data_IF_540457225202
#
_entry.id   IF_540457225202
#
_cell.length_a   1.000
_cell.length_b   1.000
_cell.length_c   1.000
_cell.angle_alpha   90.00
_cell.angle_beta   90.00
_cell.angle_gamma   90.00
#
_symmetry.space_group_name_H-M   'P 1'
#
loop_
_entity.id
_entity.type
_entity.pdbx_description
1 polymer ?
#
# COMPACT_ATOMS: atom_id res chain seq x y z
N UNK A 1 -23.21 -17.39 -11.73
CA UNK A 1 -22.45 -16.52 -10.74
C UNK A 1 -23.02 -16.82 -9.22
N UNK A 2 -22.37 -16.72 -7.89
CA UNK A 2 -22.81 -16.49 -6.94
C UNK A 2 -23.77 -15.71 -6.59
N UNK A 3 -24.62 -15.69 -5.58
CA UNK A 3 -25.49 -14.52 -5.59
C UNK A 3 -24.69 -13.02 -4.83
N UNK A 4 -23.76 -13.56 -4.06
CA UNK A 4 -22.86 -12.47 -3.87
C UNK A 4 -22.31 -11.70 -4.58
N UNK A 5 -21.32 -12.27 -5.98
CA UNK A 5 -20.70 -11.85 -6.96
C UNK A 5 -22.12 -10.98 -7.38
N UNK A 6 -23.17 -11.49 -7.86
CA UNK A 6 -24.41 -10.46 -8.49
C UNK A 6 -24.87 -9.08 -7.01
N UNK A 7 -24.42 -9.04 -6.19
CA UNK A 7 -24.60 -8.00 -5.55
C UNK A 7 -23.35 -7.17 -5.88
N UNK A 8 -22.16 -7.81 -5.84
CA UNK A 8 -20.95 -6.62 -6.00
C UNK A 8 -20.93 -5.94 -7.53
N UNK A 9 -21.40 -6.82 -8.44
CA UNK A 9 -21.62 -5.98 -9.68
C UNK A 9 -23.30 -5.58 -9.68
N UNK A 10 -24.24 -5.45 -9.28
CA UNK A 10 -24.95 -4.78 -8.92
C UNK A 10 -24.67 -2.82 -8.45
N UNK A 11 -24.54 -3.27 -7.08
CA UNK A 11 -23.94 -1.85 -6.45
C UNK A 11 -22.65 -1.22 -6.85
N UNK A 12 -21.60 -2.05 -7.17
CA UNK A 12 -20.14 -1.39 -7.53
C UNK A 12 -20.70 -1.12 -8.96
N UNK A 13 -21.08 -1.66 -10.06
CA UNK A 13 -21.26 -1.25 -11.40
C UNK A 13 -20.23 -1.57 -12.21
N UNK A 14 -19.87 -0.21 -12.38
CA UNK A 14 -18.41 -0.31 -13.49
C UNK A 14 -17.03 -0.31 -12.93
N UNK A 15 -17.36 0.01 -11.37
CA UNK A 15 -16.53 -0.84 -10.53
C UNK A 15 -16.08 -2.53 -10.02
N UNK A 16 -16.80 -3.25 -10.22
CA UNK A 16 -17.03 -4.48 -10.49
C UNK A 16 -16.63 -5.32 -11.14
N UNK A 17 -15.23 -5.84 -10.97
CA UNK A 17 -13.90 -6.40 -11.62
C UNK A 17 -13.85 -7.92 -11.80
N UNK A 18 -14.33 -8.71 -12.46
CA UNK A 18 -13.48 -10.24 -12.45
C UNK A 18 -12.09 -10.30 -12.04
N UNK A 19 -11.76 -10.73 -11.19
CA UNK A 19 -10.34 -11.19 -10.38
C UNK A 19 -9.51 -12.01 -10.96
N UNK A 20 -10.41 -12.49 -11.92
CA UNK A 20 -9.90 -13.97 -12.79
C UNK A 20 -9.12 -13.28 -13.73
N UNK A 21 -9.76 -12.22 -14.73
CA UNK A 21 -9.23 -12.12 -15.79
C UNK A 21 -7.66 -11.59 -15.82
N UNK A 22 -7.43 -10.97 -14.56
CA UNK A 22 -6.10 -10.30 -14.36
C UNK A 22 -4.70 -11.48 -14.04
N UNK A 23 -5.65 -12.67 -13.75
CA UNK A 23 -4.30 -13.77 -13.76
C UNK A 23 -4.29 -14.60 -14.96
N UNK A 24 -5.37 -15.22 -15.98
CA UNK A 24 -5.51 -15.56 -17.18
C UNK A 24 -4.85 -15.04 -17.96
N UNK A 25 -4.57 -13.93 -17.92
CA UNK A 25 -4.08 -13.28 -19.41
C UNK A 25 -2.40 -12.57 -19.33
N UNK A 26 -2.13 -13.59 -18.17
CA UNK A 26 -0.77 -13.25 -17.92
C UNK A 26 0.28 -12.10 -17.97
N UNK A 27 -0.81 -10.72 -17.74
CA UNK A 27 -0.35 -9.61 -17.09
C UNK A 27 0.71 -9.38 -16.32
N UNK A 28 1.56 -9.79 -15.92
CA UNK A 28 2.49 -10.10 -14.87
C UNK A 28 3.59 -8.94 -14.80
N UNK A 29 3.37 -8.19 -15.83
CA UNK A 29 4.14 -7.65 -15.83
C UNK A 29 4.36 -5.90 -15.43
N UNK A 30 2.87 -5.63 -15.33
CA UNK A 30 2.24 -4.73 -15.01
C UNK A 30 1.62 -4.86 -13.69
N UNK A 31 1.52 -3.39 -13.09
CA UNK A 31 0.98 -3.65 -12.04
C UNK A 31 -0.77 -3.51 -11.95
N UNK A 32 -1.01 -4.50 -11.02
CA UNK A 32 -2.56 -5.19 -11.25
C UNK A 32 -3.56 -4.24 -11.34
N UNK A 33 -3.47 -3.21 -10.67
CA UNK A 33 -4.61 -2.12 -10.91
C UNK A 33 -4.68 -1.59 -12.39
N UNK A 34 -3.25 -1.73 -12.77
CA UNK A 34 -3.08 -1.23 -14.38
C UNK A 34 -4.10 -2.83 -15.71
N UNK A 35 -3.52 -3.56 -14.54
CA UNK A 35 -4.47 -4.96 -15.86
C UNK A 35 -5.64 -4.74 -15.52
N UNK A 36 -5.78 -4.32 -14.06
CA UNK A 36 -7.78 -4.67 -13.99
C UNK A 36 -8.16 -3.56 -15.17
N UNK A 37 -7.46 -1.87 -14.97
CA UNK A 37 -8.38 -1.30 -16.03
C UNK A 37 -8.60 -1.50 -17.26
N UNK A 38 -7.01 -1.76 -17.99
CA UNK A 38 -6.77 -2.12 -19.50
C UNK A 38 -8.21 -3.28 -19.90
N UNK A 39 -8.27 -4.53 -19.21
CA UNK A 39 -9.15 -5.32 -19.20
C UNK A 39 -10.87 -4.73 -18.80
N UNK A 40 -11.23 -3.72 -18.08
CA UNK A 40 -12.56 -3.29 -18.45
C UNK A 40 -12.36 -2.38 -19.81
N UNK A 41 -11.37 -1.63 -19.64
CA UNK A 41 -10.81 -0.81 -20.83
C UNK A 41 -11.96 -1.51 -22.50
N UNK A 42 -10.79 -2.78 -22.57
CA UNK A 42 -10.98 -3.14 -23.85
C UNK A 42 -12.12 -4.11 -23.99
N UNK A 43 -12.64 -5.20 -22.31
CA UNK A 43 -13.72 -5.46 -22.72
C UNK A 43 -15.04 -4.71 -23.30
N UNK A 44 -15.06 -3.31 -22.77
CA UNK A 44 -16.01 -2.36 -23.42
C UNK A 44 -16.23 -2.03 -24.53
N UNK A 45 -15.21 -2.34 -25.40
CA UNK A 45 -15.06 -2.36 -27.06
C UNK A 45 -15.82 -3.53 -27.81
N UNK A 46 -15.61 -4.57 -26.58
CA UNK A 46 -16.36 -6.23 -27.29
C UNK A 46 -15.47 -6.56 -28.34
N UNK A 47 -16.01 -7.52 -28.67
CA UNK A 47 -15.54 -8.92 -30.02
C UNK A 47 -14.13 -9.79 -29.24
N UNK A 48 -13.10 -9.62 -29.82
CA UNK A 48 -11.33 -10.31 -29.72
C UNK A 48 -10.74 -9.18 -28.79
N UNK A 49 -11.30 -8.82 -27.55
CA UNK A 49 -10.77 -7.57 -27.31
C UNK A 49 -9.75 -8.30 -26.07
N UNK A 50 -9.75 -9.71 -26.05
CA UNK A 50 -8.28 -9.85 -25.39
C UNK A 50 -7.35 -10.37 -26.24
N UNK A 51 -7.65 -10.53 -27.60
CA UNK A 51 -6.20 -10.58 -28.74
C UNK A 51 -5.47 -9.09 -28.23
N UNK A 52 -6.84 -7.81 -28.62
CA UNK A 52 -6.21 -6.50 -29.09
C UNK A 52 -5.52 -6.15 -28.05
N UNK A 53 -6.20 -6.53 -26.36
CA UNK A 53 -5.65 -5.85 -25.48
C UNK A 53 -3.81 -6.68 -25.41
N UNK A 54 -3.98 -8.16 -25.39
CA UNK A 54 -1.99 -8.84 -26.26
C UNK A 54 -1.85 -8.10 -26.53
N UNK A 55 -1.95 -7.90 -27.81
CA UNK A 55 -1.25 -6.86 -28.70
C UNK A 55 -0.97 -5.08 -28.44
N UNK A 56 -2.16 -4.67 -28.01
CA UNK A 56 -1.79 -3.32 -26.88
C UNK A 56 -0.37 -3.34 -26.11
N UNK A 57 -0.58 -4.73 -25.55
CA UNK A 57 0.85 -4.57 -24.33
C UNK A 57 1.85 -4.94 -25.33
N UNK A 58 2.29 -5.78 -25.80
CA UNK A 58 3.07 -6.09 -26.88
C UNK A 58 3.98 -4.81 -27.55
N UNK A 59 2.84 -3.81 -27.80
CA UNK A 59 3.33 -3.18 -28.69
C UNK A 59 3.92 -1.90 -28.21
N UNK A 60 3.03 -1.36 -27.03
CA UNK A 60 3.23 -0.50 -25.99
C UNK A 60 4.60 -0.62 -24.87
N UNK A 61 3.85 -1.81 -24.38
CA UNK A 61 5.18 -2.04 -23.35
C UNK A 61 6.33 -2.33 -22.95
N UNK A 62 7.10 -2.11 -22.51
CA UNK A 62 9.01 -2.01 -23.18
C UNK A 62 9.35 -2.11 -21.37
N UNK A 63 10.36 -3.64 -20.98
CA UNK A 63 10.94 -3.87 -19.94
C UNK A 63 12.34 -2.84 -20.04
N UNK A 64 12.71 -2.40 -18.52
CA UNK A 64 13.88 -1.47 -18.44
C UNK A 64 14.90 -2.18 -19.76
N UNK A 65 14.89 -3.38 -19.87
CA UNK A 65 15.92 -3.85 -20.47
C UNK A 65 16.03 -3.15 -22.32
N UNK A 66 14.59 -3.03 -22.74
CA UNK A 66 14.71 -2.50 -23.63
C UNK A 66 14.92 -1.14 -23.91
N UNK A 67 15.18 -0.25 -23.17
CA UNK A 67 15.53 1.24 -23.09
C UNK A 67 16.10 1.45 -24.01
N UNK A 68 17.33 1.35 -24.86
CA UNK A 68 17.71 1.72 -26.29
C UNK A 68 16.96 1.71 -26.81
N UNK A 69 16.10 0.56 -27.29
CA UNK A 69 14.85 0.25 -28.66
C UNK A 69 14.59 1.55 -28.58
N UNK A 70 13.63 1.74 -27.31
CA UNK A 70 12.58 3.20 -27.14
C UNK A 70 13.35 4.87 -27.86
N UNK A 71 14.81 4.77 -26.96
CA UNK A 71 15.18 5.64 -27.51
C UNK A 71 15.62 5.63 -29.03
N UNK A 72 16.03 4.42 -29.47
CA UNK A 72 16.22 4.21 -30.91
C UNK A 72 15.00 4.73 -31.92
N UNK A 73 14.22 4.35 -31.32
CA UNK A 73 12.47 4.19 -32.02
C UNK A 73 11.85 6.36 -31.67
N UNK A 74 12.48 6.32 -30.68
CA UNK A 74 12.26 8.02 -30.87
C UNK A 74 13.22 9.06 -31.67
N UNK A 75 14.33 8.61 -31.73
CA UNK A 75 15.46 9.15 -32.77
C UNK A 75 15.26 8.56 -34.22
N UNK A 76 14.29 7.62 -34.67
CA UNK A 76 14.42 7.07 -35.71
C UNK A 76 12.93 7.50 -36.34
N UNK A 77 11.80 7.60 -35.50
CA UNK A 77 10.60 7.50 -36.28
C UNK A 77 10.08 8.87 -35.42
N UNK A 78 11.14 10.00 -34.47
CA UNK A 78 10.23 10.69 -34.26
C UNK A 78 9.37 10.81 -33.30
N UNK A 79 8.49 9.81 -32.80
CA UNK A 79 7.66 10.03 -31.93
C UNK A 79 7.53 7.91 -31.44
N UNK A 80 7.54 8.25 -30.39
CA UNK A 80 7.25 6.60 -29.35
C UNK A 80 6.21 6.36 -28.34
N UNK A 81 5.27 5.31 -28.72
CA UNK A 81 3.81 5.54 -27.48
C UNK A 81 4.37 4.20 -26.50
N UNK A 82 4.66 4.59 -25.29
CA UNK A 82 5.02 3.76 -23.82
C UNK A 82 3.92 3.18 -23.01
N UNK A 83 3.45 1.98 -22.48
CA UNK A 83 2.81 2.18 -20.88
C UNK A 83 3.76 2.11 -20.25
N UNK A 84 3.74 3.53 -19.03
CA UNK A 84 4.72 3.33 -17.67
C UNK A 84 4.16 4.42 -17.10
N UNK A 85 4.75 4.85 -15.95
CA UNK A 85 4.47 5.57 -15.45
C UNK A 85 5.13 6.94 -15.22
N UNK A 86 4.18 7.95 -15.42
CA UNK A 86 4.67 9.05 -15.39
C UNK A 86 4.59 10.18 -14.16
N UNK A 87 5.61 10.32 -13.57
CA UNK A 87 6.00 11.07 -12.48
C UNK A 87 6.41 12.59 -12.72
N UNK A 88 5.64 13.64 -12.32
CA UNK A 88 6.17 15.07 -13.05
C UNK A 88 6.77 16.00 -11.85
N UNK A 89 7.45 16.20 -12.05
CA UNK A 89 8.63 17.56 -11.24
C UNK A 89 8.66 19.03 -12.08
N UNK A 90 8.47 20.00 -11.03
CA UNK A 90 8.23 21.24 -11.60
C UNK A 90 9.84 21.90 -11.21
N UNK A 91 10.40 22.35 -11.84
CA UNK A 91 11.96 23.11 -11.91
C UNK A 91 11.15 24.45 -12.03
N UNK A 92 11.15 25.36 -11.04
CA UNK A 92 10.57 26.90 -10.78
C UNK A 92 11.39 27.77 -11.57
N UNK A 93 13.09 27.55 -11.87
CA UNK A 93 13.88 28.04 -12.48
C UNK A 93 14.06 28.55 -13.78
N UNK A 94 13.93 27.24 -14.81
CA UNK A 94 13.53 26.97 -16.01
C UNK A 94 11.98 26.94 -16.04
N UNK A 95 11.14 27.56 -15.42
CA UNK A 95 9.36 27.30 -15.83
C UNK A 95 9.26 25.86 -16.13
N UNK A 96 9.90 24.89 -16.46
CA UNK A 96 9.97 23.39 -16.64
C UNK A 96 9.33 22.40 -16.12
N UNK A 97 8.15 22.05 -16.35
CA UNK A 97 7.34 20.24 -16.13
C UNK A 97 8.26 19.50 -16.54
N UNK A 98 8.43 18.30 -15.80
CA UNK A 98 9.76 17.51 -16.21
C UNK A 98 9.05 16.28 -15.82
N UNK A 99 8.67 15.27 -16.44
CA UNK A 99 8.22 13.79 -16.62
C UNK A 99 9.38 13.54 -16.89
N UNK A 100 9.32 12.47 -15.38
CA UNK A 100 10.17 11.16 -15.28
C UNK A 100 9.82 9.84 -15.36
N UNK A 101 10.64 8.96 -16.45
CA UNK A 101 9.57 7.76 -16.98
C UNK A 101 11.00 7.17 -16.26
N UNK A 102 10.88 6.60 -15.09
CA UNK A 102 12.19 5.73 -14.07
C UNK A 102 12.57 4.40 -14.75
N UNK A 103 11.90 3.28 -15.39
CA UNK A 103 12.16 2.35 -15.57
C UNK A 103 12.58 2.77 -16.90
N UNK A 104 12.77 3.27 -17.91
CA UNK A 104 13.45 3.31 -19.34
C UNK A 104 14.32 5.03 -18.85
N UNK A 105 14.18 5.65 -17.55
CA UNK A 105 15.43 6.18 -17.12
C UNK A 105 15.25 7.55 -18.66
N UNK A 106 14.18 8.08 -18.96
CA UNK A 106 13.85 9.30 -19.53
C UNK A 106 13.10 10.22 -18.96
N UNK A 107 13.74 11.26 -19.01
CA UNK A 107 13.13 12.78 -18.99
C UNK A 107 12.46 13.19 -19.93
N UNK A 108 11.31 13.66 -19.77
CA UNK A 108 10.78 14.59 -21.17
C UNK A 108 10.30 15.86 -20.87
N UNK A 109 10.02 16.55 -21.28
CA UNK A 109 9.13 18.15 -20.88
C UNK A 109 7.81 17.96 -20.92
N UNK A 110 6.56 17.95 -20.23
CA UNK A 110 5.21 18.10 -20.06
C UNK A 110 4.72 19.32 -20.19
N UNK A 111 4.24 19.66 -21.26
CA UNK A 111 3.04 20.50 -21.23
C UNK A 111 1.95 20.77 -19.97
N UNK A 112 1.81 21.97 -19.78
CA UNK A 112 0.60 22.63 -18.80
C UNK A 112 -0.09 21.70 -18.98
N UNK A 113 -1.20 21.91 -19.75
CA UNK A 113 -1.97 21.29 -20.11
C UNK A 113 -2.40 19.90 -19.54
N UNK A 114 -1.24 18.62 -20.22
CA UNK A 114 -1.50 17.29 -19.89
C UNK A 114 -0.92 17.65 -18.16
N UNK A 115 -0.49 18.14 -17.43
CA UNK A 115 -0.42 18.19 -15.84
C UNK A 115 -1.68 18.83 -15.32
N UNK A 116 -2.37 19.67 -15.79
CA UNK A 116 -3.30 20.40 -15.06
C UNK A 116 -4.53 19.27 -15.62
N UNK A 117 -4.77 18.29 -16.22
CA UNK A 117 -4.95 17.12 -16.51
C UNK A 117 -5.16 15.95 -15.80
N UNK A 118 -3.66 15.84 -15.44
CA UNK A 118 -2.86 14.68 -14.70
C UNK A 118 -2.22 15.05 -13.26
N UNK A 119 -3.13 15.72 -12.80
CA UNK A 119 -2.63 16.24 -11.05
C UNK A 119 -1.82 15.32 -10.11
N UNK A 120 -2.43 13.96 -10.53
CA UNK A 120 -1.63 13.13 -9.57
C UNK A 120 0.00 12.65 -10.02
N UNK A 121 -0.10 13.04 -11.33
CA UNK A 121 1.34 12.57 -11.67
C UNK A 121 2.43 13.76 -10.90
N UNK A 122 1.88 14.84 -10.56
CA UNK A 122 2.62 15.63 -9.74
C UNK A 122 3.32 15.26 -8.22
N UNK A 123 2.53 14.56 -8.20
CA UNK A 123 1.90 13.74 -6.35
C UNK A 123 2.60 12.75 -6.30
N UNK A 124 2.01 11.53 -7.12
CA UNK A 124 2.40 10.15 -6.58
C UNK A 124 2.87 9.49 -8.00
N UNK A 125 2.62 10.12 -9.05
CA UNK A 125 3.41 9.53 -10.05
C UNK A 125 1.33 8.68 -10.57
N UNK A 126 1.56 8.67 -12.00
CA UNK A 126 0.10 8.00 -12.76
C UNK A 126 0.75 6.94 -13.65
N UNK A 127 0.61 5.37 -13.57
CA UNK A 127 0.59 4.91 -14.93
C UNK A 127 -0.34 5.36 -16.20
N UNK A 128 0.24 5.18 -17.29
CA UNK A 128 -0.74 5.51 -18.39
C UNK A 128 -0.14 5.48 -19.65
N UNK A 129 -0.45 5.35 -20.84
CA UNK A 129 -0.40 5.57 -22.16
C UNK A 129 0.72 6.82 -22.51
N UNK A 130 2.06 6.78 -22.58
CA UNK A 130 2.89 8.23 -22.60
C UNK A 130 3.22 8.12 -24.22
N UNK A 131 2.90 9.19 -25.14
CA UNK A 131 3.59 9.11 -25.78
C UNK A 131 4.02 10.39 -26.18
N UNK A 132 5.26 9.91 -26.23
CA UNK A 132 6.85 10.96 -26.49
C UNK A 132 6.84 11.62 -27.92
N UNK A 133 7.41 12.85 -28.12
CA UNK A 133 8.11 13.10 -29.35
C UNK A 133 9.55 13.40 -29.07
N UNK A 134 10.31 13.50 -29.90
CA UNK A 134 11.56 14.43 -29.91
C UNK A 134 11.07 16.17 -30.26
N UNK A 135 11.54 16.42 -29.04
CA UNK A 135 11.96 17.99 -28.63
C UNK A 135 12.86 18.69 -29.97
N UNK A 136 12.37 19.71 -30.59
CA UNK A 136 13.21 20.67 -31.43
C UNK A 136 14.09 21.59 -30.59
N UNK A 137 13.56 21.73 -29.43
CA UNK A 137 14.13 22.57 -28.48
C UNK A 137 15.11 21.51 -27.20
N UNK A 138 16.30 22.01 -26.99
CA UNK A 138 17.12 21.00 -26.19
C UNK A 138 16.75 22.30 -24.95
N UNK A 139 16.59 21.91 -23.56
CA UNK A 139 15.96 22.52 -22.32
C UNK A 139 17.19 21.90 -21.11
N UNK A 140 17.97 22.49 -20.45
CA UNK A 140 18.73 21.89 -19.44
C UNK A 140 17.48 22.16 -18.35
N UNK A 141 17.10 21.41 -17.68
CA UNK A 141 16.72 21.16 -16.33
C UNK A 141 17.44 20.27 -15.14
N UNK A 142 17.36 21.17 -13.91
CA UNK A 142 18.11 20.22 -12.87
C UNK A 142 19.55 19.72 -13.46
N UNK A 143 20.09 20.52 -14.34
CA UNK A 143 21.61 20.08 -14.59
C UNK A 143 21.37 18.91 -15.63
N UNK A 144 20.78 18.63 -16.21
CA UNK A 144 20.07 17.80 -17.13
C UNK A 144 20.01 17.86 -18.72
N UNK A 145 20.29 17.93 -20.02
CA UNK A 145 19.66 17.99 -20.86
C UNK A 145 18.45 17.19 -20.97
N UNK A 146 17.46 17.85 -21.87
CA UNK A 146 16.00 17.08 -21.91
C UNK A 146 15.43 17.23 -22.99
N UNK A 147 15.70 16.43 -24.39
CA UNK A 147 14.81 16.21 -25.35
C UNK A 147 14.09 15.77 -25.62
N UNK A 148 13.24 15.33 -25.02
CA UNK A 148 11.86 14.60 -25.48
C UNK A 148 10.89 15.47 -24.68
N UNK A 149 9.54 15.46 -25.21
CA UNK A 149 8.13 15.74 -24.82
C UNK A 149 7.21 15.07 -24.81
N UNK A 150 6.37 15.32 -24.04
CA UNK A 150 5.00 14.22 -23.72
C UNK A 150 4.37 15.49 -24.58
N UNK A 151 3.59 14.34 -25.73
CA UNK A 151 2.87 14.77 -26.67
C UNK A 151 1.44 14.64 -26.14
N UNK A 152 1.05 13.81 -25.46
CA UNK A 152 0.10 13.33 -25.22
C UNK A 152 0.09 12.10 -23.86
N UNK A 153 -1.02 12.30 -22.85
CA UNK A 153 -0.73 11.11 -21.48
C UNK A 153 -2.40 10.80 -21.48
N UNK A 154 -2.80 9.52 -21.59
CA UNK A 154 -4.03 8.74 -21.02
C UNK A 154 -3.73 7.84 -20.05
N UNK A 155 -4.37 8.48 -18.43
CA UNK A 155 -3.91 7.43 -17.05
C UNK A 155 -4.97 6.37 -17.35
N UNK A 156 -4.40 5.17 -16.86
CA UNK A 156 -5.03 4.19 -16.89
C UNK A 156 -5.63 4.03 -15.36
N UNK A 157 -6.64 5.47 -15.16
CA UNK A 157 -7.13 5.29 -13.95
C UNK A 157 -8.49 5.68 -14.13
N UNK A 158 -9.60 5.16 -13.15
CA UNK A 158 -11.41 5.93 -14.09
C UNK A 158 -11.06 6.91 -13.15
N UNK A 159 -11.97 7.82 -14.21
CA UNK A 159 -11.76 9.61 -14.63
C UNK A 159 -12.92 9.90 -13.37
N UNK A 160 -13.62 9.79 -12.49
CA UNK A 160 -14.02 10.04 -11.61
C UNK A 160 -14.12 9.10 -10.68
N UNK A 161 -13.96 9.02 -9.31
CA UNK A 161 -13.92 8.22 -7.92
C UNK A 161 -14.84 8.86 -7.43
N UNK A 162 -15.65 8.41 -6.93
CA UNK A 162 -16.43 8.90 -5.54
C UNK A 162 -16.15 7.89 -4.84
N UNK A 163 -15.15 8.79 -3.47
CA UNK A 163 -14.88 7.06 -2.22
C UNK A 163 -16.41 7.21 -1.56
N UNK A 164 -17.35 7.59 -1.78
CA UNK A 164 -18.73 7.59 -0.46
C UNK A 164 -19.09 6.49 -0.88
N UNK A 165 -18.87 5.29 -2.53
CA UNK A 165 -19.53 4.26 -2.81
C UNK A 165 -19.30 3.31 -1.59
N UNK A 166 -18.22 3.55 -1.44
CA UNK A 166 -17.85 2.08 -0.31
C UNK A 166 -18.60 2.29 0.41
N UNK A 167 -18.58 3.26 1.46
CA UNK A 167 -19.63 3.71 2.42
C UNK A 167 -21.17 3.35 2.16
N UNK A 168 -21.51 3.97 0.92
CA UNK A 168 -23.33 4.06 0.60
C UNK A 168 -23.41 2.10 0.36
N UNK A 169 -22.90 1.56 -0.23
CA UNK A 169 -22.37 0.29 -0.56
C UNK A 169 -22.56 -0.78 0.46
N UNK A 170 -21.78 -0.47 1.39
CA UNK A 170 -21.86 -1.66 2.83
C UNK A 170 -23.12 -2.22 3.47
N UNK A 171 -23.73 -1.45 3.57
CA UNK A 171 -25.42 -1.67 4.16
C UNK A 171 -26.23 -2.32 3.35
N UNK A 172 -25.60 -3.00 1.96
CA UNK A 172 -25.85 -4.20 1.52
C UNK A 172 -25.51 -5.30 1.40
N UNK A 173 -24.66 -5.66 2.37
CA UNK A 173 -24.15 -6.53 2.51
C UNK A 173 -23.89 -6.82 3.88
N UNK A 174 -24.26 -7.97 4.53
CA UNK A 174 -24.02 -8.60 5.83
C UNK A 174 -22.37 -9.01 6.07
N UNK A 175 -21.82 -8.28 7.47
CA UNK A 175 -20.56 -8.70 7.43
C UNK A 175 -19.50 -9.62 7.15
N UNK A 176 -20.01 -10.77 6.62
CA UNK A 176 -19.39 -11.90 6.25
C UNK A 176 -19.14 -11.83 4.57
N UNK A 177 -20.58 -11.10 4.55
CA UNK A 177 -20.62 -10.83 2.61
C UNK A 177 -19.30 -10.42 2.56
N UNK A 178 -19.13 -9.22 3.27
CA UNK A 178 -18.32 -7.79 3.12
C UNK A 178 -17.01 -8.26 3.32
N UNK A 179 -16.46 -9.34 4.27
CA UNK A 179 -15.44 -9.76 4.70
C UNK A 179 -14.93 -10.55 2.92
N UNK A 180 -15.99 -11.35 2.65
CA UNK A 180 -15.59 -11.92 1.64
C UNK A 180 -15.58 -11.09 -0.03
N UNK A 181 -16.29 -10.00 -0.10
CA UNK A 181 -16.16 -8.94 -0.96
C UNK A 181 -14.41 -8.20 -1.25
N UNK A 182 -14.01 -7.94 0.36
CA UNK A 182 -13.10 -7.47 0.60
C UNK A 182 -11.55 -8.26 0.42
N UNK A 183 -11.96 -9.72 0.59
CA UNK A 183 -10.61 -10.70 0.65
C UNK A 183 -10.90 -11.11 -0.83
N UNK A 184 -11.51 -10.65 -2.00
CA UNK A 184 -11.76 -10.85 -3.28
C UNK A 184 -11.00 -10.16 -4.05
N UNK A 185 -11.11 -8.73 -3.66
CA UNK A 185 -10.54 -7.62 -3.89
C UNK A 185 -9.13 -7.37 -3.96
N UNK A 186 -8.43 -7.86 -2.96
CA UNK A 186 -6.79 -8.34 -2.58
C UNK A 186 -6.55 -9.34 -3.56
N UNK A 187 -7.77 -9.72 -4.32
CA UNK A 187 -7.21 -11.21 -5.21
C UNK A 187 -7.02 -12.14 -4.71
N UNK A 188 -7.64 -12.79 -3.60
CA UNK A 188 -7.33 -13.92 -2.87
C UNK A 188 -9.37 -14.80 -2.38
N UNK A 189 -9.24 -15.91 -3.02
CA UNK A 189 -10.27 -16.74 -2.46
C UNK A 189 -10.59 -17.13 -1.00
N UNK A 190 -11.62 -16.55 -0.63
CA UNK A 190 -12.46 -16.09 0.69
C UNK A 190 -12.78 -17.81 1.04
N UNK A 191 -13.28 -18.78 0.16
CA UNK A 191 -13.15 -19.96 0.84
C UNK A 191 -12.18 -21.14 1.23
N UNK A 192 -11.20 -20.56 1.34
CA UNK A 192 -9.84 -21.64 1.30
C UNK A 192 -9.10 -20.94 2.68
N UNK A 193 -9.68 -19.52 3.24
CA UNK A 193 -9.69 -19.00 4.62
C UNK A 193 -10.60 -19.22 5.26
N UNK A 194 -9.73 -19.54 6.67
CA UNK A 194 -11.16 -19.31 7.82
C UNK A 194 -11.06 -18.05 8.59
N UNK A 195 -12.49 -17.78 9.37
CA UNK A 195 -12.47 -16.49 9.64
C UNK A 195 -11.34 -15.63 10.30
N UNK A 196 -10.72 -16.50 11.13
CA UNK A 196 -9.26 -15.26 11.89
C UNK A 196 -8.44 -15.04 10.73
N UNK A 197 -8.08 -16.24 9.74
CA UNK A 197 -7.32 -15.35 8.68
C UNK A 197 -7.64 -14.37 7.81
N UNK A 198 -8.93 -14.72 7.59
CA UNK A 198 -9.60 -13.34 6.03
C UNK A 198 -9.36 -12.07 7.07
N UNK A 199 -9.04 -12.07 8.73
CA UNK A 199 -9.60 -11.09 9.25
C UNK A 199 -7.73 -10.40 9.24
N UNK A 200 -6.91 -11.31 9.21
CA UNK A 200 -5.54 -11.29 9.16
C UNK A 200 -5.24 -10.55 8.42
N UNK A 201 -5.15 -11.29 7.13
CA UNK A 201 -5.62 -10.60 5.28
C UNK A 201 -5.95 -9.51 5.61
N UNK A 202 -7.35 -9.03 6.07
CA UNK A 202 -7.62 -7.60 5.91
C UNK A 202 -6.95 -6.64 6.84
N UNK A 203 -6.23 -7.01 8.42
CA UNK A 203 -5.23 -6.40 8.76
C UNK A 203 -4.31 -5.41 8.11
N UNK A 204 -3.22 -6.11 7.03
CA UNK A 204 -2.90 -5.49 6.22
C UNK A 204 -2.91 -4.46 5.68
N UNK A 205 -4.22 -3.81 5.48
CA UNK A 205 -4.88 -2.34 4.91
C UNK A 205 -4.60 -1.40 5.66
N UNK A 206 -4.96 -1.61 7.11
CA UNK A 206 -4.89 -0.58 8.25
C UNK A 206 -4.28 0.32 7.70
N UNK A 207 -2.49 -0.53 7.46
CA UNK A 207 -1.61 0.87 7.11
C UNK A 207 -2.06 2.08 5.99
N UNK A 208 -2.53 1.32 4.84
CA UNK A 208 -3.26 2.08 3.54
C UNK A 208 -4.41 2.95 4.12
N UNK A 209 -5.49 2.17 4.72
CA UNK A 209 -6.77 2.82 5.66
C UNK A 209 -6.78 4.19 6.59
N UNK A 210 -5.56 3.96 7.57
CA UNK A 210 -4.96 5.06 8.44
C UNK A 210 -3.82 5.44 8.69
N UNK A 211 -4.01 6.38 8.58
CA UNK A 211 -2.71 7.47 9.11
C UNK A 211 -1.91 6.99 9.76
N UNK A 212 -0.47 7.64 9.43
CA UNK A 212 0.61 6.91 10.76
C UNK A 212 0.36 5.79 11.64
N UNK A 213 0.38 4.92 10.74
CA UNK A 213 0.12 3.03 11.30
C UNK A 213 1.63 2.73 11.29
N UNK A 214 1.58 2.58 12.19
CA UNK A 214 3.58 1.49 12.64
C UNK A 214 2.76 -0.07 12.56
N UNK A 215 3.16 -0.72 11.69
CA UNK A 215 2.79 -2.03 11.88
C UNK A 215 4.24 -3.11 11.88
N UNK A 216 4.39 -4.23 12.41
CA UNK A 216 5.42 -5.25 12.61
C UNK A 216 4.41 -6.66 12.00
N UNK A 217 5.17 -7.20 11.03
CA UNK A 217 4.52 -8.98 10.65
C UNK A 217 5.50 -9.58 10.38
N UNK A 218 5.58 -10.80 11.05
CA UNK A 218 6.51 -11.73 10.82
C UNK A 218 5.51 -12.84 10.79
N UNK A 219 6.16 -13.51 9.40
CA UNK A 219 5.55 -15.04 8.94
C UNK A 219 6.38 -15.90 8.11
N UNK A 220 6.11 -17.23 7.49
CA UNK A 220 6.99 -17.82 7.13
C UNK A 220 6.85 -17.14 5.71
N UNK A 221 7.75 -17.67 4.63
CA UNK A 221 7.88 -17.33 3.39
C UNK A 221 6.30 -18.15 2.51
N UNK A 222 5.82 -17.21 1.27
CA UNK A 222 5.04 -17.23 0.37
C UNK A 222 3.17 -17.32 1.25
N UNK A 223 3.49 -16.33 2.09
CA UNK A 223 2.26 -15.43 2.99
C UNK A 223 1.53 -14.43 2.09
N UNK A 224 2.25 -13.78 1.09
CA UNK A 224 1.26 -12.72 0.51
C UNK A 224 1.42 -11.85 1.16
N UNK A 225 2.73 -11.35 1.28
CA UNK A 225 3.02 -10.16 2.43
C UNK A 225 3.18 -9.31 1.21
N UNK A 226 4.71 -9.34 0.76
CA UNK A 226 4.56 -8.48 -0.33
C UNK A 226 3.84 -7.92 -1.53
N UNK A 227 3.03 -9.03 -1.83
CA UNK A 227 1.97 -9.26 -2.81
C UNK A 227 1.12 -8.10 -2.83
N UNK A 228 0.12 -8.35 -2.00
CA UNK A 228 -0.63 -7.30 -1.48
C UNK A 228 -0.17 -6.21 -1.42
N UNK A 229 0.99 -5.32 -0.52
CA UNK A 229 1.35 -4.02 -0.76
C UNK A 229 1.41 -3.56 -2.08
N UNK A 230 2.15 -4.91 -3.05
CA UNK A 230 2.60 -4.20 -4.29
C UNK A 230 1.42 -4.25 -5.37
N UNK A 231 0.50 -5.28 -4.93
CA UNK A 231 -0.83 -4.26 -6.13
C UNK A 231 -1.91 -3.91 -5.81
N UNK A 232 -1.74 -3.39 -4.75
CA UNK A 232 -3.10 -2.64 -4.34
C UNK A 232 -3.19 -1.31 -4.43
N UNK A 233 -1.89 -0.50 -4.68
CA UNK A 233 -2.26 0.66 -4.09
C UNK A 233 -0.42 1.33 -4.99
N UNK A 234 -0.87 2.59 -5.93
CA UNK A 234 0.47 3.44 -6.21
C UNK A 234 0.90 4.68 -4.94
N UNK A 235 0.01 4.57 -3.77
CA UNK A 235 0.36 5.03 -2.63
C UNK A 235 1.41 4.24 -2.04
N UNK A 236 1.82 3.04 -2.44
CA UNK A 236 2.67 2.37 -1.14
C UNK A 236 4.04 2.32 -1.82
N UNK A 237 5.04 2.43 -1.13
CA UNK A 237 6.32 2.26 -1.70
C UNK A 237 6.99 0.49 -0.77
N UNK A 238 7.27 0.11 -1.74
CA UNK A 238 8.47 -0.80 -1.00
C UNK A 238 9.61 -1.05 -1.22
N UNK A 239 10.01 -1.23 0.05
CA UNK A 239 11.74 -0.85 -0.19
C UNK A 239 12.06 -2.72 0.27
N UNK A 240 12.87 -3.69 -0.38
CA UNK A 240 13.12 -5.27 -0.62
C UNK A 240 14.65 -4.78 -0.32
N UNK A 241 14.89 -5.13 1.25
CA UNK A 241 16.42 -5.04 1.38
C UNK A 241 17.41 -3.60 0.76
N UNK A 242 18.71 -3.89 1.09
CA UNK A 242 19.39 -2.89 0.02
C UNK A 242 20.35 -1.87 1.44
N UNK A 243 20.84 -0.93 0.72
CA UNK A 243 21.63 0.00 1.41
C UNK A 243 19.90 1.44 1.65
N UNK A 244 19.40 1.74 3.11
CA UNK A 244 18.81 2.90 2.56
C UNK A 244 19.34 3.66 3.21
N UNK A 245 19.21 4.93 3.01
CA UNK A 245 19.39 6.25 3.52
C UNK A 245 18.70 7.06 3.39
N UNK A 246 18.96 8.10 4.54
CA UNK A 246 18.06 9.25 4.96
C UNK A 246 17.16 9.26 3.96
N UNK A 247 17.86 9.64 3.05
CA UNK A 247 17.17 10.40 1.63
C UNK A 247 16.41 10.24 1.01
N UNK A 248 16.34 8.73 1.07
CA UNK A 248 15.25 8.09 0.51
C UNK A 248 13.88 8.12 1.00
N UNK A 249 14.06 7.86 2.10
CA UNK A 249 12.85 8.51 3.24
C UNK A 249 12.07 9.05 3.14
N UNK A 250 13.29 10.25 3.81
CA UNK A 250 13.04 11.61 4.28
C UNK A 250 12.50 13.08 3.14
N UNK A 251 14.27 13.33 3.00
CA UNK A 251 14.45 14.48 1.94
C UNK A 251 15.73 14.53 1.45
N UNK A 252 15.69 14.81 -0.04
CA UNK A 252 17.27 14.63 -0.56
C UNK A 252 17.52 16.47 -0.62
N UNK A 253 18.36 16.61 0.18
CA UNK A 253 19.41 17.55 0.38
C UNK A 253 20.28 17.94 -0.85
N UNK A 254 20.39 17.19 -1.72
CA UNK A 254 20.90 17.55 -3.24
C UNK A 254 20.15 18.01 -4.23
N UNK A 255 18.69 17.34 -4.32
CA UNK A 255 18.20 17.05 -5.23
C UNK A 255 16.84 18.10 -4.64
N UNK A 256 16.86 18.56 -4.09
CA UNK A 256 15.33 19.12 -3.38
C UNK A 256 14.42 18.42 -3.33
N UNK A 257 13.75 17.15 -3.41
CA UNK A 257 12.75 16.14 -3.80
C UNK A 257 12.29 15.60 -2.66
N UNK A 258 11.35 15.77 -2.44
CA UNK A 258 10.80 15.13 -0.93
C UNK A 258 10.72 13.20 -0.57
N UNK A 259 11.12 12.72 0.42
CA UNK A 259 11.53 11.53 0.35
C UNK A 259 10.11 10.74 0.63
N UNK A 260 9.85 9.23 0.51
CA UNK A 260 9.22 8.47 -0.18
C UNK A 260 8.09 8.79 1.61
N UNK A 261 8.47 9.14 2.54
CA UNK A 261 7.32 9.37 3.80
C UNK A 261 6.50 10.75 3.21
N UNK A 262 7.04 11.36 2.48
CA UNK A 262 6.43 13.00 1.98
C UNK A 262 5.15 12.36 1.17
N UNK A 263 5.13 11.45 0.32
CA UNK A 263 4.53 11.39 -0.83
C UNK A 263 3.94 9.91 -1.06
N UNK A 264 4.22 9.17 -0.33
CA UNK A 264 2.98 8.08 -0.15
C UNK A 264 2.69 7.86 0.79
N UNK A 265 1.55 6.82 1.03
CA UNK A 265 0.06 6.50 2.38
C UNK A 265 0.78 5.34 3.00
N UNK A 266 2.09 4.61 2.46
CA UNK A 266 2.92 4.15 3.37
C UNK A 266 3.89 3.26 2.43
N UNK A 267 5.00 3.37 3.74
CA UNK A 267 6.29 2.47 3.78
C UNK A 267 6.68 1.22 4.08
N UNK A 268 6.68 -0.10 3.11
CA UNK A 268 6.90 -1.35 3.19
C UNK A 268 8.75 -1.29 3.19
N UNK A 269 8.91 -1.67 4.45
CA UNK A 269 10.25 -2.53 4.39
C UNK A 269 10.08 -4.03 4.93
N UNK A 270 10.00 -4.87 3.72
CA UNK A 270 10.39 -5.91 2.68
C UNK A 270 11.88 -6.92 3.07
N UNK A 271 11.25 -7.72 3.76
CA UNK A 271 12.61 -8.72 4.17
C UNK A 271 13.96 -7.94 5.30
N UNK A 272 12.98 -7.55 5.73
CA UNK A 272 13.65 -5.99 7.24
C UNK A 272 15.30 -6.78 7.74
N UNK A 273 15.42 -8.13 7.78
CA UNK A 273 16.29 -8.83 8.45
C UNK A 273 18.00 -8.28 7.41
N UNK A 274 17.52 -8.01 6.10
CA UNK A 274 18.26 -7.45 4.67
C UNK A 274 18.41 -6.30 4.53
N UNK A 275 17.71 -5.46 5.42
CA UNK A 275 18.00 -3.76 4.93
C UNK A 275 19.13 -3.56 6.03
N UNK A 276 20.13 -2.58 5.45
CA UNK A 276 20.73 -2.20 5.90
C UNK A 276 20.96 -0.63 6.48
N UNK A 277 21.17 0.32 7.38
CA UNK A 277 21.15 1.97 7.06
C UNK A 277 22.80 2.40 7.51
N UNK A 278 22.62 3.27 6.18
CA UNK A 278 24.14 3.76 5.93
C UNK A 278 24.57 4.77 7.50
N UNK A 279 23.55 5.38 7.99
CA UNK A 279 23.87 6.15 9.22
C UNK A 279 22.78 5.53 10.30
N UNK A 280 23.02 4.74 10.87
CA UNK A 280 22.16 4.02 11.66
C UNK A 280 21.77 4.51 12.82
N UNK A 281 22.10 5.22 13.61
CA UNK A 281 21.81 6.12 14.64
C UNK A 281 20.93 7.44 14.33
N UNK A 282 21.64 8.07 13.38
CA UNK A 282 20.91 9.16 12.66
C UNK A 282 19.44 8.97 12.24
N UNK A 283 19.50 7.51 11.66
CA UNK A 283 18.18 6.71 10.94
C UNK A 283 17.19 6.47 11.95
N UNK A 284 17.82 6.02 13.03
CA UNK A 284 17.05 5.62 14.05
C UNK A 284 16.07 6.52 15.18
N UNK A 285 16.93 7.77 15.26
CA UNK A 285 16.54 9.19 15.87
C UNK A 285 15.20 9.30 15.15
N UNK A 286 15.68 9.74 13.54
CA UNK A 286 14.64 10.11 12.71
C UNK A 286 13.16 9.37 13.03
N UNK A 287 13.53 8.43 13.02
CA UNK A 287 12.31 6.75 12.37
C UNK A 287 11.69 6.93 13.72
N UNK A 288 12.46 7.36 14.91
CA UNK A 288 11.95 7.61 16.64
C UNK A 288 11.07 8.19 16.73
N UNK A 289 11.54 9.34 16.18
CA UNK A 289 11.31 10.66 16.35
C UNK A 289 9.10 10.44 15.61
N UNK A 290 9.54 10.17 13.98
CA UNK A 290 8.59 10.03 12.96
C UNK A 290 7.17 9.31 13.64
N UNK A 291 7.77 7.91 14.22
CA UNK A 291 6.72 7.03 14.51
C UNK A 291 5.86 7.61 15.92
N UNK A 292 6.32 8.67 16.72
CA UNK A 292 5.68 9.02 17.55
C UNK A 292 4.95 10.19 17.53
N UNK A 293 5.39 11.41 16.58
CA UNK A 293 5.05 12.92 16.08
C UNK A 293 4.35 12.99 14.78
N UNK A 294 4.39 11.75 13.73
CA UNK A 294 4.10 11.99 12.18
C UNK A 294 4.96 13.03 11.74
N UNK A 295 6.02 13.56 12.28
CA UNK A 295 6.73 14.84 11.68
C UNK A 295 8.49 14.27 11.71
N UNK A 296 9.10 15.13 10.91
CA UNK A 296 10.23 14.84 10.70
C UNK A 296 11.03 15.97 10.09
N UNK A 297 12.16 16.31 11.33
CA UNK A 297 13.27 17.43 10.62
C UNK A 297 14.36 17.00 9.70
N UNK A 298 14.78 17.46 8.57
CA UNK A 298 15.88 17.37 8.22
C UNK A 298 16.26 18.48 6.93
N UNK A 299 17.81 19.14 7.90
CA UNK A 299 18.38 20.66 7.37
C UNK A 299 17.24 21.91 8.16
N UNK A 300 16.50 23.20 6.96
CA UNK A 300 15.69 23.66 7.77
C UNK A 300 14.45 23.14 7.83
N UNK A 301 13.98 22.03 7.10
CA UNK A 301 12.60 21.80 7.18
C UNK A 301 12.14 20.66 8.03
N UNK A 302 10.85 20.96 8.75
CA UNK A 302 10.11 20.19 8.95
C UNK A 302 8.94 20.06 8.66
N UNK A 303 8.81 18.73 8.55
CA UNK A 303 7.99 18.07 7.48
C UNK A 303 6.81 17.09 8.00
N UNK A 304 5.32 17.19 8.27
CA UNK A 304 4.28 16.66 8.42
C UNK A 304 4.11 15.58 7.75
N UNK A 305 3.92 14.13 7.89
CA UNK A 305 3.64 12.98 7.24
C UNK A 305 2.66 12.53 8.09
N UNK A 306 1.83 11.75 7.15
CA UNK A 306 0.57 10.97 7.52
C UNK A 306 1.14 9.47 6.82
N UNK A 307 2.52 9.24 6.46
CA UNK A 307 2.74 7.61 6.08
C UNK A 307 2.84 6.79 7.06
N UNK A 308 2.28 5.76 7.16
CA UNK A 308 2.40 4.42 7.86
C UNK A 308 4.06 3.69 7.51
N UNK A 309 4.18 3.14 8.30
CA UNK A 309 5.46 2.33 8.13
C UNK A 309 5.35 0.60 8.79
N UNK A 310 5.30 0.06 8.04
CA UNK A 310 5.58 -1.68 8.14
C UNK A 310 6.69 -2.48 7.49
N UNK A 311 6.96 -3.25 8.97
CA UNK A 311 8.30 -4.05 8.91
C UNK A 311 7.95 -5.39 8.83
N UNK A 312 8.08 -6.16 7.76
CA UNK A 312 7.96 -7.11 7.11
C UNK A 312 9.09 -8.10 7.30
N UNK A 313 9.21 -9.32 7.79
CA UNK A 313 10.38 -10.51 8.13
C UNK A 313 9.73 -12.30 7.78
N UNK A 314 10.52 -12.58 7.77
CA UNK A 314 10.65 -13.78 7.16
C UNK A 314 11.09 -14.54 8.70
N UNK A 315 10.17 -15.50 9.03
CA UNK A 315 10.21 -16.34 10.46
C UNK A 315 10.30 -17.85 9.94
N UNK A 316 10.88 -18.64 10.85
CA UNK A 316 10.57 -20.13 11.00
C UNK A 316 9.56 -20.27 11.99
N UNK A 317 8.85 -21.20 11.73
CA UNK A 317 7.57 -21.90 12.18
C UNK A 317 7.58 -23.15 12.58
N UNK A 318 7.29 -23.65 13.55
CA UNK A 318 6.54 -25.46 13.71
C UNK A 318 5.38 -25.27 13.94
N UNK A 319 5.14 -26.68 13.62
CA UNK A 319 3.51 -27.10 13.81
C UNK A 319 3.39 -26.93 15.49
N UNK A 320 2.46 -26.38 16.28
CA UNK A 320 1.50 -26.78 17.30
C UNK A 320 -0.04 -26.96 17.65
N UNK A 321 -0.59 -27.44 18.50
CA UNK A 321 -1.68 -28.25 18.39
C UNK A 321 -3.06 -26.91 18.25
N UNK A 322 -2.16 -25.56 18.45
CA UNK A 322 -3.13 -24.38 18.31
C UNK A 322 -2.73 -23.51 16.73
N UNK A 323 -1.65 -24.21 15.95
CA UNK A 323 -1.32 -23.51 14.82
C UNK A 323 -0.15 -23.47 14.67
N UNK A 324 0.82 -22.66 14.06
CA UNK A 324 1.81 -22.64 13.72
C UNK A 324 2.49 -21.26 14.48
N UNK A 325 3.68 -21.94 15.12
CA UNK A 325 4.16 -20.88 16.20
C UNK A 325 5.81 -20.22 15.54
N UNK A 326 6.34 -19.48 15.98
CA UNK A 326 8.06 -19.47 15.72
C UNK A 326 8.49 -19.59 16.41
N UNK A 327 9.71 -20.37 15.70
CA UNK A 327 10.79 -21.01 16.63
C UNK A 327 11.73 -20.14 17.33
N UNK A 328 12.08 -19.03 16.70
CA UNK A 328 13.36 -17.82 16.58
C UNK A 328 12.27 -16.52 17.51
N UNK A 329 13.51 -15.97 18.37
CA UNK A 329 12.88 -14.70 18.96
C UNK A 329 12.96 -13.95 18.08
N UNK A 330 11.64 -12.67 17.97
CA UNK A 330 11.28 -12.11 16.94
C UNK A 330 11.82 -10.90 16.60
N UNK A 331 12.99 -10.51 18.13
CA UNK A 331 13.99 -9.51 18.34
C UNK A 331 14.78 -9.91 17.09
N UNK A 332 15.47 -10.71 16.66
CA UNK A 332 16.97 -11.19 15.66
C UNK A 332 16.16 -11.17 14.23
N UNK A 333 15.14 -10.89 14.11
CA UNK A 333 14.43 -10.75 12.96
C UNK A 333 14.36 -9.68 12.07
N UNK A 334 14.60 -8.20 13.38
CA UNK A 334 15.29 -6.82 13.01
C UNK A 334 16.83 -6.84 12.99
N UNK A 335 17.07 -6.11 12.07
CA UNK A 335 17.97 -5.33 11.53
C UNK A 335 18.73 -4.72 13.41
N UNK A 336 20.14 -4.98 13.59
CA UNK A 336 20.52 -4.59 14.81
C UNK A 336 20.11 -3.56 15.48
N UNK A 337 20.56 -2.23 14.67
CA UNK A 337 20.15 -0.94 15.01
C UNK A 337 18.58 -0.61 15.46
N UNK A 338 17.98 -1.68 15.10
CA UNK A 338 16.30 -1.59 15.72
C UNK A 338 15.73 -2.12 16.60
N UNK A 339 16.53 -3.02 17.37
CA UNK A 339 16.77 -4.40 18.26
C UNK A 339 16.44 -3.48 20.06
N UNK A 340 15.87 -2.21 20.13
CA UNK A 340 15.80 -1.71 21.17
C UNK A 340 14.59 -1.20 21.52
N UNK A 341 13.92 -1.26 23.00
CA UNK A 341 12.69 -1.47 22.96
C UNK A 341 12.35 0.30 23.20
N UNK A 342 12.80 1.23 23.02
CA UNK A 342 12.12 2.93 22.35
C UNK A 342 11.80 2.73 20.80
N UNK A 343 12.61 2.04 20.11
CA UNK A 343 12.28 1.64 18.30
C UNK A 343 10.38 0.46 18.70
N UNK A 344 10.73 -0.25 19.00
CA UNK A 344 9.13 -1.39 19.63
C UNK A 344 8.47 -1.07 20.01
N UNK A 345 8.84 0.06 20.83
CA UNK A 345 7.24 0.77 21.26
C UNK A 345 6.89 1.13 20.93
N UNK A 346 7.18 2.05 19.94
CA UNK A 346 6.49 2.52 18.65
C UNK A 346 5.43 1.98 17.64
N UNK A 347 6.28 0.23 17.76
CA UNK A 347 4.79 -0.06 17.00
C UNK A 347 3.58 -0.19 17.30
N UNK A 348 2.25 0.13 16.55
CA UNK A 348 0.98 0.28 17.11
C UNK A 348 0.41 -1.44 17.34
N UNK A 349 0.99 -2.74 16.26
CA UNK A 349 0.26 -3.32 16.28
C UNK A 349 1.84 -4.73 15.98
N UNK A 350 1.44 -5.69 16.18
CA UNK A 350 2.44 -6.82 15.79
C UNK A 350 1.32 -8.07 15.26
N UNK A 351 1.38 -8.24 13.40
CA UNK A 351 0.39 -8.82 13.00
C UNK A 351 1.17 -10.60 12.97
N UNK A 352 0.59 -10.89 13.50
CA UNK A 352 1.06 -13.09 13.37
C UNK A 352 0.91 -13.27 12.46
N UNK A 353 1.55 -12.68 11.12
CA UNK A 353 1.60 -13.32 10.13
C UNK A 353 2.10 -15.08 10.30
N UNK A 354 3.15 -15.60 10.52
CA UNK A 354 2.11 -17.16 10.89
C UNK A 354 1.34 -17.86 10.99
N UNK A 355 0.32 -17.04 11.67
CA UNK A 355 -0.72 -17.85 11.39
C UNK A 355 -2.04 -18.20 10.34
N UNK A 356 -0.75 -17.13 8.90
CA UNK A 356 -1.44 -17.48 8.06
C UNK A 356 -1.24 -18.48 6.57
N UNK A 357 -1.49 -19.58 5.81
CA UNK A 357 -1.16 -19.95 5.19
C UNK A 357 -0.52 -20.14 4.29
N UNK A 358 0.57 -20.73 3.92
CA UNK A 358 1.20 -20.58 2.02
C UNK A 358 0.54 -20.28 1.13
N UNK A 359 0.31 -19.68 0.39
CA UNK A 359 -0.11 -19.73 -0.63
C UNK A 359 0.57 -20.16 -1.82
N UNK A 360 0.95 -21.20 -2.29
CA UNK A 360 1.26 -22.17 -3.00
C UNK A 360 1.18 -22.35 -4.11
N UNK A 361 -0.19 -22.37 -4.96
CA UNK A 361 -1.19 -22.44 -5.89
C UNK A 361 -2.13 -21.35 -6.26
N UNK A 362 -1.51 -20.53 -7.41
CA UNK A 362 -2.72 -19.61 -7.66
C UNK A 362 -3.77 -20.12 -8.32
N UNK A 363 -4.12 -21.43 -8.73
CA UNK A 363 -5.41 -21.85 -8.83
C UNK A 363 -6.37 -22.30 -7.55
N UNK A 364 -5.35 -22.57 -6.63
CA UNK A 364 -6.89 -22.63 -5.11
C UNK A 364 -6.55 -21.31 -4.72
N UNK A 365 -5.89 -20.69 -4.12
CA UNK A 365 -5.52 -19.44 -3.44
C UNK A 365 -5.95 -18.30 -3.96
N UNK A 366 -5.94 -17.63 -5.16
CA UNK A 366 -6.30 -16.32 -5.56
C UNK A 366 -8.04 -16.66 -6.22
N UNK A 367 -8.18 -15.16 -5.83
CA UNK A 367 -9.94 -14.98 -6.17
C UNK A 367 -10.19 -15.14 -7.38
N UNK A 368 -11.69 -15.79 -7.72
CA UNK A 368 -11.88 -16.14 -8.64
C UNK A 368 -13.48 -16.56 -9.19
N UNK A 369 -13.54 -14.82 -8.64
CA UNK A 369 -14.95 -13.82 -8.36
C UNK A 369 -14.73 -12.64 -8.91
N UNK A 370 -15.83 -12.05 -8.49
CA UNK A 370 -16.38 -10.30 -8.91
C UNK A 370 -15.25 -9.84 -7.18
N UNK A 371 -15.30 -8.83 -7.68
CA UNK A 371 -14.87 -7.79 -6.27
C UNK A 371 -14.40 -6.30 -6.76
N UNK A 372 -14.15 -5.41 -5.92
CA UNK A 372 -13.97 -4.18 -6.11
C UNK A 372 -12.32 -3.73 -6.90
N UNK A 373 -12.63 -3.05 -8.25
CA UNK A 373 -11.58 -2.30 -8.79
C UNK A 373 -10.38 -1.97 -8.35
N UNK A 374 -9.11 -2.32 -8.40
CA UNK A 374 -8.20 -2.19 -7.89
C UNK A 374 -7.64 -0.32 -7.33
N UNK A 375 -8.30 -0.09 -8.21
CA UNK A 375 -7.65 1.19 -8.92
C UNK A 375 -8.61 2.49 -7.66
N UNK A 376 -10.11 2.20 -8.16
CA UNK A 376 -11.72 2.82 -7.13
C UNK A 376 -10.87 2.22 -5.64
N UNK A 377 -10.52 0.73 -5.11
CA UNK A 377 -10.56 0.75 -4.06
C UNK A 377 -9.02 1.27 -2.89
N UNK A 378 -8.12 1.46 -4.11
CA UNK A 378 -6.96 2.28 -3.30
C UNK A 378 -7.25 3.65 -3.01
N UNK A 379 -8.11 4.41 -3.87
CA UNK A 379 -8.36 6.17 -3.99
C UNK A 379 -9.48 5.85 -3.07
N UNK A 380 -10.10 5.13 -2.40
CA UNK A 380 -11.42 4.96 -1.49
C UNK A 380 -10.23 4.94 -0.21
N UNK A 381 -9.73 3.96 -0.34
CA UNK A 381 -8.91 4.03 1.35
C UNK A 381 -7.79 5.00 1.10
N UNK A 382 -7.01 6.07 0.21
CA UNK A 382 -6.67 7.03 0.64
C UNK A 382 -7.42 7.96 1.05
N UNK A 383 -8.53 8.55 0.33
CA UNK A 383 -9.71 9.29 0.83
C UNK A 383 -10.17 9.01 2.31
N UNK A 384 -10.14 8.23 2.73
CA UNK A 384 -10.84 7.58 4.02
C UNK A 384 -9.52 7.68 5.12
N UNK A 385 -7.94 8.04 4.49
CA UNK A 385 -7.41 8.30 5.86
C UNK A 385 -7.64 9.52 6.39
N UNK A 386 -8.04 10.90 5.45
CA UNK A 386 -8.24 11.93 6.13
C UNK A 386 -9.46 12.24 7.24
N UNK A 387 -9.68 11.13 7.35
CA UNK A 387 -10.60 10.71 9.05
C UNK A 387 -10.41 9.88 9.67
N UNK A 388 -10.43 10.63 11.04
CA UNK A 388 -9.42 8.91 12.09
C UNK A 388 -11.06 8.78 13.12
N UNK A 389 -11.16 7.48 13.18
CA UNK A 389 -12.25 6.84 14.07
C UNK A 389 -11.80 6.48 15.29
N UNK A 390 -11.06 7.13 15.76
CA UNK A 390 -10.19 6.74 17.16
C UNK A 390 -10.90 7.34 18.30
N UNK A 391 -11.70 8.39 18.00
CA UNK A 391 -12.46 9.40 18.93
C UNK A 391 -14.09 8.13 18.49
N UNK A 392 -14.70 7.82 17.71
CA UNK A 392 -15.66 7.04 17.89
C UNK A 392 -15.18 5.78 18.77
N UNK A 393 -14.17 5.11 18.46
CA UNK A 393 -13.48 3.91 19.04
C UNK A 393 -13.62 4.27 20.67
N UNK A 394 -13.01 5.62 21.09
CA UNK A 394 -13.31 6.04 22.72
C UNK A 394 -14.79 6.36 23.30
N UNK A 395 -15.91 6.42 22.39
CA UNK A 395 -16.72 6.31 23.13
C UNK A 395 -17.36 5.11 23.09
N UNK A 396 -17.05 4.11 22.89
CA UNK A 396 -17.80 2.99 23.05
C UNK A 396 -16.38 1.72 23.68
N UNK A 397 -15.70 2.15 24.24
CA UNK A 397 -14.75 1.60 25.01
C UNK A 397 -14.31 2.01 26.47
N UNK A 398 -14.32 1.19 27.32
CA UNK A 398 -13.32 1.33 28.28
C UNK A 398 -12.57 0.92 28.93
N UNK A 399 -10.83 1.41 28.94
CA UNK A 399 -9.71 1.04 29.04
C UNK A 399 -9.17 0.62 30.32
N UNK A 400 -8.72 -0.63 30.49
CA UNK A 400 -8.34 -0.77 32.41
C UNK A 400 -6.89 -0.10 32.83
N UNK A 401 -6.76 -0.18 33.76
CA UNK A 401 -5.81 0.73 34.50
C UNK A 401 -4.53 0.45 33.80
N UNK A 402 -3.92 -0.52 33.18
CA UNK A 402 -2.59 -0.96 33.13
C UNK A 402 -2.26 -0.49 31.65
N UNK A 403 -3.22 0.54 30.76
CA UNK A 403 -3.05 1.02 29.61
C UNK A 403 -1.97 2.50 29.67
N UNK A 404 -1.27 2.37 29.32
CA UNK A 404 -0.16 3.78 28.93
C UNK A 404 -0.58 4.32 28.10
N UNK A 405 -0.03 5.88 28.26
CA UNK A 405 -0.96 6.70 27.11
C UNK A 405 -0.22 6.00 25.28
N UNK A 406 0.64 5.39 25.05
CA UNK A 406 1.36 4.78 23.77
C UNK A 406 -0.06 3.53 23.79
N UNK A 407 0.01 2.77 24.25
CA UNK A 407 -0.58 1.44 24.03
C UNK A 407 -2.15 2.00 23.87
N UNK A 408 -2.76 2.95 24.41
CA UNK A 408 -4.20 3.91 24.18
C UNK A 408 -4.33 4.04 22.95
N UNK A 409 -2.95 5.15 22.43
CA UNK A 409 -3.14 5.41 20.82
C UNK A 409 -2.48 4.52 20.07
N UNK A 410 -1.64 3.52 19.83
CA UNK A 410 -1.70 2.43 19.34
C UNK A 410 -2.88 1.28 19.25
N UNK A 411 -3.61 0.93 20.06
CA UNK A 411 -4.77 0.34 20.00
C UNK A 411 -6.02 1.10 19.24
N UNK A 412 -6.18 2.54 19.71
CA UNK A 412 -6.81 2.92 18.89
C UNK A 412 -7.04 3.41 17.47
N UNK A 413 -5.04 3.65 17.30
CA UNK A 413 -5.49 3.31 15.90
C UNK A 413 -5.49 2.36 14.93
N UNK A 414 -4.84 1.36 15.32
CA UNK A 414 -5.57 -0.08 14.90
C UNK A 414 -6.86 -0.32 14.63
N UNK A 415 -7.82 0.44 15.78
CA UNK A 415 -9.06 -0.13 15.84
C UNK A 415 -9.89 0.84 14.91
N UNK A 416 -9.31 1.88 14.54
CA UNK A 416 -9.95 2.96 13.64
C UNK A 416 -9.50 2.63 12.24
N UNK A 417 -8.99 2.27 11.79
CA UNK A 417 -8.38 1.20 10.27
C UNK A 417 -9.10 0.47 10.22
N UNK A 418 -9.30 -0.82 11.38
CA UNK A 418 -10.38 -1.79 11.14
C UNK A 418 -11.66 -1.67 11.10
N UNK A 419 -12.06 -0.58 11.93
CA UNK A 419 -13.56 -0.29 11.44
C UNK A 419 -13.42 0.73 10.44
N UNK A 420 -12.62 1.11 9.59
CA UNK A 420 -13.08 1.82 8.34
C UNK A 420 -13.20 0.61 7.22
N UNK A 421 -12.28 -0.75 7.39
CA UNK A 421 -12.25 -1.40 6.97
C UNK A 421 -13.65 -2.06 6.39
N UNK A 422 -14.21 -2.52 7.75
CA UNK A 422 -15.06 -2.97 8.28
C UNK A 422 -16.77 -2.72 8.24
N UNK A 423 -16.45 -1.34 8.32
CA UNK A 423 -17.57 -0.33 8.54
C UNK A 423 -17.54 0.83 8.31
N UNK A 424 -17.35 1.12 6.92
CA UNK A 424 -16.97 2.22 6.16
C UNK A 424 -18.18 3.28 6.09
N UNK A 425 -19.53 2.78 6.46
CA UNK A 425 -20.60 3.73 7.34
C UNK A 425 -20.58 3.62 7.89
N UNK A 426 -19.45 3.30 9.14
CA UNK A 426 -19.87 3.43 11.00
C UNK A 426 -21.21 3.08 11.36
N UNK A 427 -21.56 1.82 10.95
CA UNK A 427 -22.42 1.67 11.53
C UNK A 427 -22.51 -0.22 12.05
N UNK A 428 -22.14 -0.27 13.44
CA UNK A 428 -21.94 -1.63 13.89
C UNK A 428 -22.77 -2.07 14.69
N UNK A 429 -22.83 -3.12 15.10
CA UNK A 429 -23.49 -3.77 16.63
C UNK A 429 -22.35 -3.83 17.45
N UNK A 430 -22.36 -4.53 18.93
CA UNK A 430 -21.64 -4.86 19.60
C UNK A 430 -20.47 -6.12 19.68
N UNK A 431 -21.33 -6.67 19.12
CA UNK A 431 -20.75 -8.15 18.57
C UNK A 431 -19.68 -7.73 17.36
N UNK A 432 -20.55 -6.97 16.37
CA UNK A 432 -19.52 -6.61 15.30
C UNK A 432 -18.07 -5.74 15.81
N UNK A 433 -18.23 -5.23 16.76
CA UNK A 433 -17.58 -4.41 17.26
C UNK A 433 -16.23 -5.04 18.01
N UNK A 434 -16.91 -5.99 18.81
CA UNK A 434 -16.10 -6.39 19.57
C UNK A 434 -14.77 -7.18 18.56
N UNK A 435 -15.37 -7.88 18.02
CA UNK A 435 -14.66 -8.51 16.42
C UNK A 435 -13.28 -7.20 16.50
N UNK A 436 -13.78 -6.11 16.08
CA UNK A 436 -12.42 -4.91 15.71
C UNK A 436 -11.94 -4.87 17.46
N UNK A 437 -12.41 -4.71 18.60
CA UNK A 437 -11.67 -4.47 19.34
C UNK A 437 -10.38 -5.55 19.81
N UNK A 438 -10.98 -7.01 19.66
CA UNK A 438 -10.13 -7.67 20.40
C UNK A 438 -8.88 -8.06 19.11
N UNK A 439 -9.23 -7.88 17.77
CA UNK A 439 -8.28 -7.91 17.52
C UNK A 439 -6.89 -6.52 17.33
N UNK A 440 -7.39 -5.43 17.64
CA UNK A 440 -6.87 -4.51 17.95
C UNK A 440 -5.86 -4.88 19.30
N UNK A 441 -6.62 -5.06 20.29
CA UNK A 441 -5.89 -5.47 21.60
C UNK A 441 -5.14 -6.51 21.42
N UNK A 442 -5.16 -7.24 20.92
CA UNK A 442 -4.22 -8.81 20.65
C UNK A 442 -3.38 -8.15 19.64
N UNK A 443 -2.85 -6.93 18.71
CA UNK A 443 -1.94 -6.84 18.41
C UNK A 443 -0.93 -6.07 19.35
N UNK A 444 -1.39 -5.04 20.16
CA UNK A 444 -0.93 -4.24 20.94
C UNK A 444 -0.49 -5.18 21.84
N UNK A 445 -1.23 -5.84 22.87
CA UNK A 445 -0.46 -7.01 23.47
C UNK A 445 0.44 -7.87 23.16
N UNK A 446 0.72 -8.13 21.91
CA UNK A 446 1.91 -8.55 21.70
C UNK A 446 3.36 -8.01 21.36
N UNK A 447 2.93 -6.64 21.09
CA UNK A 447 4.47 -5.95 21.27
C UNK A 447 4.29 -5.51 22.39
N UNK A 448 3.43 -5.51 23.62
CA UNK A 448 4.10 -5.57 25.28
C UNK A 448 4.96 -6.56 25.84
N UNK A 449 3.95 -7.74 25.25
CA UNK A 449 4.91 -8.90 25.44
C UNK A 449 6.46 -9.23 24.89
N UNK A 450 6.04 -8.53 23.82
CA UNK A 450 7.62 -8.36 23.09
C UNK A 450 8.61 -7.49 24.21
N UNK A 451 7.87 -6.59 24.37
CA UNK A 451 9.08 -5.46 24.81
C UNK A 451 9.61 -5.86 26.15
N UNK A 452 8.64 -7.04 27.48
CA UNK A 452 8.51 -7.69 28.46
C UNK A 452 10.03 -8.64 28.28
N UNK A 453 10.25 -9.10 26.95
CA UNK A 453 11.39 -9.65 26.98
C UNK A 453 12.69 -9.13 26.33
N UNK A 454 12.27 -8.13 26.31
CA UNK A 454 13.50 -7.47 25.62
C UNK A 454 14.13 -6.46 26.83
N UNK A 455 13.36 -5.78 27.30
CA UNK A 455 13.72 -4.68 28.89
C UNK A 455 12.20 -5.18 30.15
N UNK A 456 12.85 -6.41 30.80
CA UNK A 456 11.21 -6.77 31.87
C UNK A 456 11.66 -5.78 33.10
N UNK A 457 12.14 -4.79 33.15
CA UNK A 457 12.56 -3.93 34.13
C UNK A 457 12.05 -2.66 33.72
N UNK A 458 12.02 -2.67 32.40
CA UNK A 458 11.05 -1.05 32.25
C UNK A 458 9.30 -1.82 31.62
N UNK A 459 9.20 -2.74 31.41
CA UNK A 459 8.48 -3.18 30.95
C UNK A 459 7.33 -4.44 31.59
N UNK A 460 6.94 -4.38 32.95
CA UNK A 460 6.24 -5.53 33.22
C UNK A 460 5.08 -6.13 33.10
N UNK A 461 5.26 -7.73 32.94
CA UNK A 461 3.85 -8.56 32.30
C UNK A 461 2.81 -8.25 32.81
N UNK A 462 2.46 -7.85 32.29
CA UNK A 462 0.69 -7.23 32.40
C UNK A 462 -0.20 -7.55 31.08
N UNK A 463 -1.28 -7.54 31.14
CA UNK A 463 -2.40 -8.05 30.50
C UNK A 463 -2.99 -6.90 30.05
N UNK A 464 -3.17 -6.21 28.72
CA UNK A 464 -4.48 -4.90 28.44
C UNK A 464 -6.14 -5.57 28.78
N UNK A 465 -6.85 -5.11 28.94
CA UNK A 465 -8.20 -5.32 28.74
C UNK A 465 -8.81 -4.57 28.18
N UNK A 466 -9.86 -4.47 27.37
CA UNK A 466 -10.72 -3.64 27.29
C UNK A 466 -12.52 -4.28 27.82
N UNK A 467 -13.30 -3.50 27.67
CA UNK A 467 -14.49 -3.42 28.03
C UNK A 467 -15.11 -2.14 27.27
N UNK A 468 -16.45 -3.12 26.39
CA UNK A 468 -17.19 -2.42 25.34
C UNK A 468 -18.27 -1.98 26.13
N UNK A 469 -18.82 -0.76 25.84
CA UNK A 469 -19.64 0.33 26.65
C UNK A 469 -20.68 0.77 25.29
N UNK A 470 -22.21 0.64 26.17
CA UNK A 470 -23.06 1.09 24.89
C UNK A 470 -23.95 0.09 24.79
#
# INVERSE_FOLDING_TARGET
>A
MSELYNKVVKYFGDYAVDKRLAYELELSKIPRYVAEYLIAEFKGEGGDWQGKLRRFIQENFYEPEAKELVKHKLVTQGTVRLVDELRVFVDIVSETHVGVIQSLDLWAEVPVDIVEKNKASLVTGMWGLITLSLSVEKKEVFGRPINAVVVDFKPFQSPEIDPRLLEETRQYFTLDEWIEVLINTVGLDPSVYIPRQRMLFLSRLVPIVECNVNFAEFGPKATGKTYLYRNLSNYVRIISGGNISSAVLFYNLKTRVPGELAVKDAVIFDEISKVRFNNPDEMMGKLKDYMESGMYERGDKNVMSDSSLVFMGNITVEASGSGYVPVEDLTYVLPEAMRDAAFIERIHGLVPGWELPKISQAKYHLSKGYGIASDYFAEALHSMRKESLASLVSQHVELSDNFKIRDEKSFKRVASGLLKLLFPNKQFDNNELKLVIDMALEYRQRVRDWLHKIDPGEYPKEKLSVKIVG
#
